data_IF_793473419289
#
_entry.id   IF_793473419289
#
_cell.length_a   1.000
_cell.length_b   1.000
_cell.length_c   1.000
_cell.angle_alpha   90.00
_cell.angle_beta   90.00
_cell.angle_gamma   90.00
#
_symmetry.space_group_name_H-M   'P 1'
#
loop_
_entity.id
_entity.type
_entity.pdbx_description
1 polymer ?
#
# COMPACT_ATOMS: atom_id res chain seq x y z
N UNK A 1 5.25 -14.26 -4.68
CA UNK A 1 4.62 -13.59 -4.05
C UNK A 1 5.09 -11.99 -4.10
N UNK A 2 3.63 -10.97 -4.68
CA UNK A 2 3.72 -10.27 -5.12
C UNK A 2 3.67 -8.76 -4.04
N UNK A 3 4.34 -7.46 -4.34
CA UNK A 3 4.70 -6.74 -3.85
C UNK A 3 3.90 -5.43 -3.66
N UNK A 4 2.96 -4.31 -3.28
CA UNK A 4 2.31 -3.41 -3.37
C UNK A 4 3.68 -2.15 -2.69
N UNK A 5 4.22 -1.69 -2.78
CA UNK A 5 5.00 -0.35 -2.10
C UNK A 5 4.28 1.06 -2.58
N UNK A 6 3.87 1.79 -1.14
CA UNK A 6 3.07 3.06 -1.57
C UNK A 6 3.50 3.98 -0.41
N UNK A 7 4.18 4.99 -1.35
CA UNK A 7 4.83 5.73 -0.42
C UNK A 7 3.81 7.46 -0.65
N UNK A 8 3.29 7.52 0.84
CA UNK A 8 2.05 8.48 1.07
C UNK A 8 2.24 9.65 2.00
N UNK A 9 1.43 10.65 1.53
CA UNK A 9 1.74 11.98 2.83
C UNK A 9 1.30 11.64 4.14
N UNK A 10 0.28 12.70 4.55
CA UNK A 10 -0.09 12.27 6.46
C UNK A 10 -1.49 11.49 5.43
N UNK A 11 -2.27 10.72 5.81
CA UNK A 11 -3.58 10.35 5.42
C UNK A 11 -4.58 9.69 6.72
N UNK A 12 -5.51 9.62 6.77
CA UNK A 12 -6.21 9.20 7.84
C UNK A 12 -6.53 7.60 7.97
N UNK A 13 -7.04 6.85 8.57
CA UNK A 13 -7.31 5.43 9.41
C UNK A 13 -8.47 4.92 8.06
N UNK A 14 -9.38 5.64 7.39
CA UNK A 14 -10.34 5.51 6.36
C UNK A 14 -9.65 5.42 5.10
N UNK A 15 -8.98 6.44 4.99
CA UNK A 15 -8.14 6.54 3.39
C UNK A 15 -6.75 5.63 3.44
N UNK A 16 -6.44 4.75 4.68
CA UNK A 16 -5.26 3.88 4.18
C UNK A 16 -6.11 2.52 4.07
N UNK A 17 -7.33 2.12 4.60
CA UNK A 17 -7.79 0.75 4.29
C UNK A 17 -8.48 0.84 3.11
N UNK A 18 -8.98 2.00 2.80
CA UNK A 18 -9.88 2.13 1.12
C UNK A 18 -8.40 2.02 0.08
N UNK A 19 -7.25 2.71 0.02
CA UNK A 19 -6.09 2.44 -0.43
C UNK A 19 -5.91 0.60 -0.64
N UNK A 20 -5.28 0.59 0.90
CA UNK A 20 -5.04 -1.15 0.56
C UNK A 20 -6.03 -1.73 0.02
N UNK A 21 -7.21 -1.58 0.41
CA UNK A 21 -8.49 -2.59 -0.32
C UNK A 21 -8.41 -2.19 -1.67
N UNK A 22 -8.42 -1.33 -2.31
CA UNK A 22 -8.82 -0.75 -4.10
C UNK A 22 -7.81 -1.56 -4.66
N UNK A 23 -6.30 -0.77 -4.00
CA UNK A 23 -5.09 -1.44 -4.90
C UNK A 23 -4.78 -3.26 -4.48
N UNK A 24 -5.24 -4.15 -3.91
CA UNK A 24 -5.01 -5.30 -3.59
C UNK A 24 -6.27 -5.81 -4.25
N UNK A 25 -7.11 -5.64 -4.46
CA UNK A 25 -8.30 -6.19 -5.58
C UNK A 25 -7.82 -5.53 -6.83
N UNK A 26 -7.44 -4.53 -7.20
CA UNK A 26 -7.16 -3.96 -8.41
C UNK A 26 -6.05 -5.29 -9.17
N UNK A 27 -4.89 -4.87 -8.04
CA UNK A 27 -3.75 -6.33 -8.67
C UNK A 27 -4.27 -7.48 -8.61
N UNK A 28 -5.03 -8.08 -7.64
CA UNK A 28 -5.35 -9.19 -7.63
C UNK A 28 -6.34 -9.88 -8.58
N UNK A 29 -6.93 -8.98 -9.42
CA UNK A 29 -7.74 -9.42 -11.02
C UNK A 29 -6.99 -8.62 -11.91
N UNK A 30 -6.20 -8.18 -12.23
CA UNK A 30 -5.18 -8.26 -13.35
C UNK A 30 -4.23 -9.40 -13.03
N UNK A 31 -3.36 -9.43 -12.13
CA UNK A 31 -2.98 -11.18 -12.22
C UNK A 31 -3.33 -12.39 -11.79
N UNK A 32 -4.77 -12.24 -11.54
CA UNK A 32 -5.46 -13.30 -11.54
C UNK A 32 -4.93 -14.09 -10.43
N UNK A 33 -4.60 -13.47 -9.28
CA UNK A 33 -3.38 -13.72 -8.09
C UNK A 33 -4.74 -13.64 -7.09
N UNK A 34 -5.01 -14.48 -5.87
CA UNK A 34 -5.91 -14.22 -4.65
C UNK A 34 -4.86 -12.84 -3.52
N UNK A 35 -6.18 -12.45 -3.22
CA UNK A 35 -5.34 -10.88 -2.76
C UNK A 35 -4.59 -11.18 -1.22
N UNK A 36 -4.89 -12.55 -0.97
CA UNK A 36 -4.03 -12.93 0.03
C UNK A 36 -2.52 -12.86 -0.17
N UNK A 37 -2.50 -13.26 -1.20
CA UNK A 37 -0.94 -13.23 -1.68
C UNK A 37 -0.09 -12.15 -1.80
N UNK A 38 -0.75 -11.25 -2.07
CA UNK A 38 0.04 -9.75 -1.72
C UNK A 38 0.11 -9.05 -0.37
N UNK A 39 1.68 -8.62 -0.11
CA UNK A 39 1.76 -8.07 0.90
C UNK A 39 2.05 -6.23 0.25
N UNK A 40 1.21 -5.35 0.96
CA UNK A 40 1.20 -3.94 1.18
C UNK A 40 2.17 -3.16 1.83
N UNK A 41 3.02 -2.67 1.43
CA UNK A 41 3.77 -1.51 2.36
C UNK A 41 3.51 -0.09 2.08
N UNK A 42 3.00 0.25 3.45
CA UNK A 42 2.62 1.50 3.09
C UNK A 42 3.44 2.36 4.13
N UNK A 43 3.97 3.59 3.26
CA UNK A 43 5.73 4.30 4.18
C UNK A 43 4.80 6.00 3.62
N UNK A 44 4.49 6.33 5.32
CA UNK A 44 4.01 7.43 5.55
C UNK A 44 4.67 8.03 5.61
N UNK A 45 5.05 9.45 4.36
CA UNK A 45 6.56 10.30 4.47
C UNK A 45 5.77 11.29 5.54
N UNK A 46 7.01 11.04 6.92
CA UNK A 46 6.32 11.73 8.08
C UNK A 46 7.73 12.23 8.71
N UNK A 47 8.25 13.44 8.03
CA UNK A 47 10.12 13.50 7.69
C UNK A 47 10.95 13.00 7.70
N UNK A 48 11.58 12.90 5.99
CA UNK A 48 12.79 12.42 6.00
C UNK A 48 13.81 12.75 7.29
N UNK A 49 13.98 11.89 7.42
CA UNK A 49 15.26 11.98 8.85
C UNK A 49 16.14 12.17 7.98
N UNK A 50 16.87 13.52 8.58
CA UNK A 50 17.81 14.14 8.37
C UNK A 50 19.68 13.12 7.80
N UNK A 51 19.46 11.91 7.11
CA UNK A 51 21.09 11.35 6.74
C UNK A 51 21.92 12.45 7.46
N UNK A 52 22.03 11.95 8.42
CA UNK A 52 23.90 12.68 8.94
C UNK A 52 24.93 12.48 8.52
#
# INVERSE_FOLDING_TARGET
MPVIKVESGKITKEQKDTLIRELTKTASGILNIPPQSFVVYLTLCGKKSPTS
#
